data_IF_999917688808
#
_entry.id   IF_999917688808
#
_cell.length_a   1.000
_cell.length_b   1.000
_cell.length_c   1.000
_cell.angle_alpha   90.00
_cell.angle_beta   90.00
_cell.angle_gamma   90.00
#
_symmetry.space_group_name_H-M   'P 1'
#
loop_
_entity.id
_entity.type
_entity.pdbx_description
1 polymer ?
#
# COMPACT_ATOMS: atom_id res chain seq x y z
N UNK A 1 54.56 76.25 -9.62
CA UNK A 1 55.08 75.68 -8.47
C UNK A 1 54.08 75.52 -7.50
N UNK A 2 54.07 74.74 -6.66
CA UNK A 2 54.85 73.34 -6.14
C UNK A 2 54.14 72.46 -6.12
N UNK A 3 54.78 70.92 -6.30
CA UNK A 3 54.47 69.66 -5.90
C UNK A 3 54.78 69.70 -4.27
N UNK A 4 54.80 68.71 -3.60
CA UNK A 4 54.61 66.94 -3.88
C UNK A 4 54.10 66.11 -2.70
N UNK A 5 53.83 65.16 -2.08
CA UNK A 5 53.88 63.81 -1.32
C UNK A 5 53.26 63.76 -0.51
N UNK A 6 52.73 62.40 0.38
CA UNK A 6 53.12 61.30 0.09
C UNK A 6 52.30 60.48 1.05
N UNK A 7 51.63 59.24 0.60
CA UNK A 7 52.36 58.04 1.47
C UNK A 7 51.51 57.61 3.16
N UNK A 8 50.24 56.74 3.41
CA UNK A 8 50.45 55.85 3.89
C UNK A 8 49.36 55.19 5.16
N UNK A 9 48.73 54.09 4.44
CA UNK A 9 48.61 52.98 5.24
C UNK A 9 48.19 53.08 6.71
N UNK A 10 46.84 52.23 6.87
CA UNK A 10 46.23 51.33 8.20
C UNK A 10 45.39 51.48 8.77
N UNK A 11 44.76 50.85 9.26
CA UNK A 11 43.82 50.38 10.15
C UNK A 11 42.09 50.11 9.67
N UNK A 12 41.39 49.11 9.54
CA UNK A 12 41.22 47.50 10.46
C UNK A 12 40.16 48.27 10.74
N UNK A 13 38.93 47.31 10.70
CA UNK A 13 37.55 47.12 11.21
C UNK A 13 36.45 47.36 10.85
N UNK A 14 35.54 46.28 10.21
CA UNK A 14 34.95 45.23 11.49
C UNK A 14 33.89 45.50 11.31
N UNK A 15 32.95 45.24 10.51
CA UNK A 15 31.20 45.24 10.47
C UNK A 15 30.80 44.02 9.38
N UNK A 16 30.81 42.98 9.22
CA UNK A 16 30.54 42.08 8.89
C UNK A 16 28.81 42.21 8.81
N UNK A 17 28.15 43.07 8.38
CA UNK A 17 26.55 43.04 8.03
C UNK A 17 26.40 41.55 7.75
N UNK A 18 26.10 40.49 8.58
CA UNK A 18 24.76 39.87 8.51
C UNK A 18 23.34 39.99 8.58
N UNK A 19 23.36 39.78 7.02
CA UNK A 19 21.51 39.49 6.54
C UNK A 19 21.69 38.56 5.63
N UNK A 20 21.50 37.36 5.99
CA UNK A 20 20.36 37.27 7.02
C UNK A 20 19.91 35.94 6.17
N UNK A 21 19.61 34.79 7.04
CA UNK A 21 19.14 33.54 7.14
C UNK A 21 18.03 33.67 6.50
N UNK A 22 17.71 33.31 5.44
CA UNK A 22 16.44 33.52 4.16
C UNK A 22 16.82 31.76 3.68
N UNK A 23 17.08 30.54 4.49
CA UNK A 23 17.62 29.30 3.47
C UNK A 23 16.37 28.76 3.43
N UNK A 24 15.39 28.73 2.23
CA UNK A 24 14.49 27.69 2.04
C UNK A 24 13.76 26.60 3.26
N UNK A 25 13.44 27.55 4.08
CA UNK A 25 11.98 26.50 4.45
C UNK A 25 10.95 26.50 3.33
N UNK A 26 11.13 25.01 2.94
CA UNK A 26 10.46 24.25 1.98
C UNK A 26 9.00 24.44 1.90
N UNK A 27 8.46 24.91 1.26
CA UNK A 27 6.56 24.82 1.00
C UNK A 27 6.33 24.01 2.49
N UNK A 28 5.88 24.28 3.40
CA UNK A 28 5.46 22.96 4.41
C UNK A 28 4.37 22.04 3.93
N UNK A 29 3.65 22.72 3.01
CA UNK A 29 2.42 22.20 2.47
C UNK A 29 2.79 21.00 1.16
N UNK A 30 3.53 21.38 0.30
CA UNK A 30 4.93 20.48 -0.78
C UNK A 30 5.17 19.74 0.11
N UNK A 31 5.87 20.06 1.51
CA UNK A 31 6.83 19.13 1.94
C UNK A 31 5.62 17.72 2.45
N UNK A 32 4.49 18.32 3.23
CA UNK A 32 3.84 17.37 3.47
C UNK A 32 3.25 16.37 2.45
N UNK A 33 2.76 16.77 1.10
CA UNK A 33 2.69 16.07 0.05
C UNK A 33 3.41 14.88 -0.23
N UNK A 34 4.77 15.62 -0.95
CA UNK A 34 5.84 14.73 -1.00
C UNK A 34 5.98 13.78 0.16
N UNK A 35 5.70 13.76 1.66
CA UNK A 35 5.89 13.13 2.75
C UNK A 35 4.86 11.63 2.43
N UNK A 36 3.82 12.22 2.20
CA UNK A 36 2.37 11.30 2.15
C UNK A 36 2.74 10.24 0.53
N UNK A 37 2.61 11.05 -0.44
CA UNK A 37 3.01 10.07 -1.61
C UNK A 37 4.53 9.21 -1.54
N UNK A 38 5.78 9.88 -1.02
CA UNK A 38 6.51 8.77 -0.46
C UNK A 38 6.07 7.86 -0.01
N UNK A 39 5.26 7.89 1.47
CA UNK A 39 5.26 6.91 2.34
C UNK A 39 4.15 5.55 2.21
N UNK A 40 2.89 6.66 1.22
CA UNK A 40 1.92 5.58 0.41
C UNK A 40 2.22 5.05 -0.37
N UNK A 41 3.57 5.46 -1.25
CA UNK A 41 4.34 4.84 -2.60
C UNK A 41 5.18 3.95 -1.74
N UNK A 42 5.47 3.69 -0.72
CA UNK A 42 6.04 2.28 -0.02
C UNK A 42 5.59 0.83 0.28
N UNK A 43 4.22 1.87 1.19
CA UNK A 43 3.32 0.83 1.79
C UNK A 43 2.49 0.08 1.05
N UNK A 44 2.10 0.42 -0.32
CA UNK A 44 1.13 -0.18 -1.28
C UNK A 44 2.32 -0.96 -1.79
N UNK A 45 3.67 -0.75 -2.30
CA UNK A 45 4.20 -1.25 -2.97
C UNK A 45 4.57 -2.79 -2.13
N UNK A 46 4.55 -2.64 -0.43
CA UNK A 46 5.22 -3.67 0.10
C UNK A 46 3.76 -4.37 0.14
N UNK A 47 2.68 -4.30 0.04
CA UNK A 47 1.66 -4.83 0.15
C UNK A 47 0.75 -5.64 -1.25
N UNK A 48 1.75 -4.95 -2.22
CA UNK A 48 0.97 -5.80 -3.01
C UNK A 48 1.65 -6.39 -4.59
N UNK A 49 2.11 -7.39 -4.39
CA UNK A 49 2.94 -7.93 -5.50
C UNK A 49 2.65 -7.35 -6.60
N UNK A 50 3.79 -7.13 -7.62
CA UNK A 50 3.48 -6.12 -9.00
C UNK A 50 2.64 -4.69 -9.25
N UNK A 51 2.43 -4.35 -7.88
CA UNK A 51 2.24 -2.62 -7.76
C UNK A 51 3.80 -2.27 -7.59
N UNK A 52 3.75 -0.91 -8.60
CA UNK A 52 5.63 -0.52 -7.96
C UNK A 52 5.10 0.55 -6.82
N UNK A 53 6.56 1.55 -6.08
CA UNK A 53 6.20 2.31 -5.83
C UNK A 53 5.84 3.37 -6.76
N UNK A 54 5.69 3.90 -7.73
CA UNK A 54 4.78 4.46 -8.60
C UNK A 54 3.32 4.46 -8.17
N UNK A 55 2.87 2.98 -8.57
CA UNK A 55 1.92 2.53 -8.44
C UNK A 55 0.98 3.18 -6.79
N UNK A 56 1.85 2.98 -6.16
CA UNK A 56 1.35 3.73 -4.60
C UNK A 56 1.80 5.00 -4.84
N UNK A 57 2.74 5.73 -5.29
CA UNK A 57 2.83 7.24 -5.42
C UNK A 57 1.45 7.96 -6.18
N UNK A 58 0.46 6.92 -7.16
CA UNK A 58 -0.66 6.92 -7.81
C UNK A 58 -1.84 6.91 -6.70
N UNK A 59 -1.94 6.17 -6.12
CA UNK A 59 -2.87 6.25 -5.02
C UNK A 59 -3.12 7.54 -4.20
N UNK A 60 -1.79 8.10 -3.87
CA UNK A 60 -1.97 9.18 -2.89
C UNK A 60 -2.44 10.48 -3.67
N UNK A 61 -1.44 10.53 -4.84
CA UNK A 61 -1.93 11.52 -5.51
C UNK A 61 -3.64 11.82 -6.35
N UNK A 62 -4.51 10.30 -6.38
CA UNK A 62 -5.72 10.11 -6.58
C UNK A 62 -6.36 10.27 -4.99
N UNK A 63 -6.03 10.03 -4.12
CA UNK A 63 -6.51 10.52 -2.94
C UNK A 63 -6.55 12.17 -1.94
N UNK A 64 -4.97 12.64 -2.75
CA UNK A 64 -4.88 14.08 -2.55
C UNK A 64 -5.11 14.80 -3.50
N UNK A 65 -6.20 14.08 -4.28
CA UNK A 65 -6.82 15.19 -5.14
C UNK A 65 -8.80 15.61 -5.19
N UNK A 66 -9.02 16.66 -5.61
CA UNK A 66 -10.76 16.89 -4.82
C UNK A 66 -11.56 16.24 -6.12
N UNK A 67 -10.87 15.26 -7.85
CA UNK A 67 -11.44 15.25 -8.38
C UNK A 67 -10.80 14.05 -9.41
N UNK A 68 -11.09 13.20 -9.91
CA UNK A 68 -10.52 12.69 -11.13
C UNK A 68 -9.50 13.24 -11.57
N UNK A 69 -8.12 12.25 -11.81
CA UNK A 69 -7.52 12.54 -12.83
C UNK A 69 -7.33 12.12 -14.18
N UNK A 70 -6.88 13.32 -14.77
CA UNK A 70 -6.40 11.86 -16.11
C UNK A 70 -4.99 11.53 -16.18
N UNK A 71 -4.78 10.81 -17.06
CA UNK A 71 -3.15 10.50 -17.25
C UNK A 71 -1.83 11.17 -17.42
N UNK A 72 -2.70 12.21 -18.05
CA UNK A 72 -1.63 13.71 -18.16
C UNK A 72 -1.39 14.08 -16.95
N UNK A 73 -2.25 14.36 -16.12
CA UNK A 73 -2.17 15.26 -14.87
C UNK A 73 -1.30 14.47 -14.10
N UNK A 74 -1.62 12.95 -14.02
CA UNK A 74 -0.81 11.83 -13.35
C UNK A 74 1.10 11.91 -13.81
N UNK A 75 0.98 12.06 -15.27
CA UNK A 75 2.24 11.93 -16.07
C UNK A 75 3.19 13.11 -15.22
N UNK A 76 2.15 14.72 -15.51
CA UNK A 76 2.87 15.73 -14.50
C UNK A 76 2.98 15.64 -13.33
N UNK A 77 1.87 15.75 -12.31
CA UNK A 77 2.48 15.67 -11.08
C UNK A 77 3.49 14.80 -10.43
N UNK A 78 4.05 13.83 -10.96
CA UNK A 78 4.86 12.84 -10.32
C UNK A 78 6.21 13.02 -11.32
N UNK A 79 6.18 13.62 -12.24
CA UNK A 79 7.58 13.74 -13.06
C UNK A 79 7.82 12.13 -13.66
N UNK A 80 6.46 11.44 -13.88
CA UNK A 80 6.78 10.19 -15.06
C UNK A 80 6.46 10.04 -16.15
N UNK A 81 6.35 9.08 -17.29
CA UNK A 81 6.65 9.28 -18.26
C UNK A 81 5.10 8.57 -18.25
N UNK A 82 3.98 9.07 -19.39
CA UNK A 82 2.61 8.34 -19.41
C UNK A 82 2.51 6.81 -19.73
N UNK A 83 3.34 6.13 -20.08
CA UNK A 83 3.55 4.90 -20.53
C UNK A 83 3.75 4.22 -19.36
N UNK A 84 4.49 4.78 -18.36
CA UNK A 84 4.83 4.39 -17.01
C UNK A 84 3.62 4.59 -15.95
N UNK A 85 3.32 5.52 -16.09
CA UNK A 85 1.69 5.97 -15.23
C UNK A 85 0.79 4.90 -15.75
N UNK A 86 0.40 4.59 -16.95
CA UNK A 86 -0.29 3.79 -17.43
C UNK A 86 -0.12 2.21 -17.20
N UNK A 87 1.11 1.98 -17.44
CA UNK A 87 1.15 0.51 -17.05
C UNK A 87 0.69 0.29 -15.17
N UNK A 88 1.44 1.40 -14.33
CA UNK A 88 0.98 1.53 -13.04
C UNK A 88 -1.15 1.35 -12.59
N UNK A 89 -1.59 2.46 -13.22
CA UNK A 89 -3.04 2.43 -13.55
C UNK A 89 -3.79 1.34 -13.83
N UNK A 90 -3.01 0.67 -14.93
CA UNK A 90 -3.56 -0.93 -15.06
C UNK A 90 -3.43 -2.12 -13.92
N UNK A 91 -2.37 -2.01 -13.47
CA UNK A 91 -2.36 -2.97 -12.35
C UNK A 91 -3.05 -2.57 -10.95
N UNK A 92 -3.47 -1.17 -10.81
CA UNK A 92 -4.29 -0.52 -10.09
C UNK A 92 -5.67 -1.09 -10.31
N UNK A 93 -6.10 -0.74 -11.46
CA UNK A 93 -7.45 -0.84 -12.16
C UNK A 93 -7.14 -2.69 -11.52
N UNK A 94 -6.83 -3.60 -12.23
CA UNK A 94 -6.75 -4.79 -12.16
C UNK A 94 -6.98 -5.68 -10.38
N UNK A 95 -6.19 -4.71 -9.32
CA UNK A 95 -6.59 -4.51 -7.96
C UNK A 95 -7.70 -4.60 -7.41
N UNK A 96 -7.97 -3.81 -8.00
CA UNK A 96 -9.57 -3.20 -8.10
C UNK A 96 -9.82 -1.87 -7.12
N UNK A 97 -8.22 -1.43 -7.36
CA UNK A 97 -7.98 -0.01 -5.90
C UNK A 97 -8.28 1.31 -6.80
N UNK A 98 -8.33 1.37 -8.48
CA UNK A 98 -8.66 2.73 -9.58
C UNK A 98 -9.79 2.04 -9.83
N UNK A 99 -10.56 3.08 -10.43
CA UNK A 99 -11.57 3.15 -11.28
C UNK A 99 -11.33 3.91 -12.23
N UNK A 100 -11.61 3.71 -13.50
CA UNK A 100 -11.38 4.58 -14.98
C UNK A 100 -13.12 5.00 -15.27
N UNK A 101 -13.20 6.63 -15.18
CA UNK A 101 -14.31 7.48 -14.94
C UNK A 101 -13.95 8.16 -16.12
N UNK A 102 -15.45 8.13 -17.41
CA UNK A 102 -15.53 8.47 -18.43
C UNK A 102 -16.20 10.13 -18.34
N UNK A 103 -15.51 11.27 -18.39
CA UNK A 103 -15.34 12.32 -18.46
C UNK A 103 -16.44 12.71 -19.54
N UNK A 104 -18.05 13.10 -20.04
CA UNK A 104 -18.58 13.51 -20.96
C UNK A 104 -18.28 14.49 -21.92
N UNK A 105 -17.51 14.50 -23.07
CA UNK A 105 -16.73 15.66 -23.81
C UNK A 105 -15.19 15.71 -23.37
N UNK A 106 -14.55 15.14 -22.74
CA UNK A 106 -13.06 15.13 -22.08
C UNK A 106 -12.76 14.22 -23.66
N UNK A 107 -10.87 14.50 -23.91
CA UNK A 107 -10.41 13.95 -25.04
C UNK A 107 -9.65 12.65 -24.24
N UNK A 108 -9.97 11.93 -22.85
CA UNK A 108 -8.96 11.39 -22.40
C UNK A 108 -9.87 11.10 -21.35
N UNK A 109 -9.79 9.55 -20.61
CA UNK A 109 -10.64 9.01 -19.23
C UNK A 109 -9.49 9.77 -17.99
N UNK A 110 -10.55 9.53 -16.82
CA UNK A 110 -10.05 10.03 -15.83
C UNK A 110 -10.21 9.06 -15.12
N UNK A 111 -9.07 8.96 -13.92
CA UNK A 111 -9.03 8.29 -13.24
C UNK A 111 -9.33 8.71 -11.34
N UNK A 112 -9.71 7.55 -10.88
CA UNK A 112 -10.21 7.78 -8.88
C UNK A 112 -9.45 6.56 -8.31
N UNK A 113 -9.80 6.94 -7.06
CA UNK A 113 -10.20 5.19 -6.45
C UNK A 113 -11.41 5.14 -6.18
N UNK A 114 -11.24 3.69 -6.54
CA UNK A 114 -12.91 3.03 -6.22
C UNK A 114 -13.44 3.47 -4.82
N UNK A 115 -13.15 3.55 -3.85
CA UNK A 115 -13.48 3.78 -2.72
C UNK A 115 -12.92 4.88 -1.55
N UNK A 116 -12.87 5.11 -0.69
CA UNK A 116 -12.84 5.81 0.21
C UNK A 116 -11.45 5.49 0.77
N UNK A 117 -9.84 6.32 0.79
CA UNK A 117 -8.79 6.01 1.60
C UNK A 117 -9.00 5.63 2.83
N UNK A 118 -8.52 4.70 3.93
CA UNK A 118 -7.95 3.47 3.47
C UNK A 118 -8.38 2.38 3.01
N UNK A 119 -9.57 2.32 3.12
CA UNK A 119 -10.65 1.30 2.64
C UNK A 119 -10.14 0.33 1.77
N UNK A 120 -10.35 1.64 0.46
CA UNK A 120 -10.29 0.69 -1.12
C UNK A 120 -9.06 -0.11 -0.97
N UNK A 121 -8.08 0.14 -0.06
CA UNK A 121 -6.48 -0.69 -0.39
C UNK A 121 -6.67 -1.86 0.43
N UNK A 122 -7.34 -1.57 1.80
CA UNK A 122 -7.43 -2.44 2.82
C UNK A 122 -8.46 -3.52 1.91
N UNK A 123 -9.40 -3.05 1.29
CA UNK A 123 -9.78 -4.26 0.78
C UNK A 123 -9.38 -5.08 -0.29
N UNK A 124 -8.66 -4.02 -1.47
CA UNK A 124 -7.96 -5.09 -2.31
C UNK A 124 -6.64 -5.94 -1.39
N UNK A 125 -6.25 -5.28 -0.78
CA UNK A 125 -5.40 -6.65 0.52
C UNK A 125 -6.15 -7.86 0.97
N UNK A 126 -7.40 -7.51 1.52
CA UNK A 126 -8.31 -9.04 1.97
C UNK A 126 -8.81 -9.71 0.90
N UNK A 127 -8.99 -9.06 -0.08
CA UNK A 127 -9.71 -9.86 -1.36
C UNK A 127 -8.56 -10.69 -2.02
N UNK A 128 -7.40 -9.92 -2.14
CA UNK A 128 -6.02 -10.64 -2.48
C UNK A 128 -5.47 -11.96 -1.83
N UNK A 129 -6.01 -11.61 -0.11
CA UNK A 129 -5.16 -12.32 0.72
C UNK A 129 -6.35 -13.76 0.87
N UNK A 130 -7.63 -13.60 0.65
CA UNK A 130 -8.43 -14.62 0.30
C UNK A 130 -8.73 -15.45 -0.71
N UNK A 131 -7.94 -14.75 -2.03
CA UNK A 131 -7.99 -15.55 -2.98
C UNK A 131 -6.31 -16.34 -3.12
N UNK A 132 -5.66 -16.00 -2.24
CA UNK A 132 -4.10 -17.00 -1.93
C UNK A 132 -5.08 -17.82 -0.85
N UNK A 133 -5.67 -17.63 0.14
CA UNK A 133 -6.21 -19.16 0.91
C UNK A 133 -7.06 -19.88 -0.38
N UNK A 134 -7.72 -19.86 -0.87
CA UNK A 134 -8.43 -20.34 -2.16
C UNK A 134 -7.51 -21.46 -3.00
N UNK A 135 -6.39 -20.56 -3.43
CA UNK A 135 -5.39 -21.23 -4.56
C UNK A 135 -4.77 -22.45 -3.39
N UNK A 136 -4.46 -22.10 -1.98
CA UNK A 136 -3.49 -23.11 -1.40
C UNK A 136 -4.09 -23.82 -1.03
N UNK A 137 -5.81 -23.99 -0.79
CA UNK A 137 -6.57 -25.18 -0.45
C UNK A 137 -6.76 -25.78 -2.06
N UNK A 138 -6.51 -25.75 -2.82
CA UNK A 138 -7.02 -26.22 -4.30
C UNK A 138 -5.61 -26.73 -4.92
N UNK A 139 -4.68 -26.33 -4.67
CA UNK A 139 -3.74 -26.85 -4.63
C UNK A 139 -3.11 -28.33 -3.72
N UNK A 140 -3.49 -27.95 -2.67
CA UNK A 140 -3.24 -29.08 -1.16
C UNK A 140 -4.28 -30.30 -1.80
N UNK A 141 -5.80 -30.11 -2.14
CA UNK A 141 -6.51 -30.71 -2.81
C UNK A 141 -6.16 -31.64 -3.86
N UNK A 142 -5.60 -30.98 -4.97
CA UNK A 142 -4.91 -31.30 -5.83
C UNK A 142 -4.05 -32.61 -5.48
N UNK A 143 -2.95 -32.39 -4.92
CA UNK A 143 -1.81 -32.84 -4.20
C UNK A 143 -2.02 -34.01 -3.66
N UNK A 144 -3.25 -34.32 -2.67
CA UNK A 144 -3.81 -35.27 -2.20
C UNK A 144 -4.72 -36.38 -2.96
N UNK A 145 -4.83 -35.48 -4.22
CA UNK A 145 -6.06 -36.49 -5.30
C UNK A 145 -4.94 -37.46 -5.86
N UNK A 146 -3.46 -36.55 -6.27
CA UNK A 146 -2.46 -37.07 -7.33
C UNK A 146 -1.90 -37.88 -6.45
N UNK A 147 -1.75 -38.32 -4.70
CA UNK A 147 -0.98 -39.29 -4.19
C UNK A 147 -2.26 -40.24 -4.48
N UNK A 148 -3.66 -40.01 -4.50
CA UNK A 148 -4.60 -41.38 -3.78
C UNK A 148 -3.94 -42.72 -2.96
N UNK A 149 -3.81 -43.66 -3.58
CA UNK A 149 -3.65 -44.74 -2.76
C UNK A 149 -2.59 -45.25 -2.95
N UNK A 150 -1.74 -44.38 -3.01
CA UNK A 150 -0.01 -44.66 -3.01
C UNK A 150 0.40 -45.07 -1.59
N UNK A 151 1.20 -46.14 -1.42
CA UNK A 151 1.52 -46.03 -0.15
C UNK A 151 2.74 -46.38 0.15
N UNK A 152 2.78 -46.71 1.49
CA UNK A 152 4.87 -46.08 1.43
C UNK A 152 4.98 -45.30 2.35
N UNK A 153 5.96 -45.35 3.31
CA UNK A 153 6.57 -44.17 4.08
C UNK A 153 6.19 -42.79 3.83
N UNK A 154 6.87 -42.48 2.62
CA UNK A 154 6.83 -40.89 2.05
C UNK A 154 5.82 -40.62 1.60
N UNK A 155 4.83 -41.42 0.91
CA UNK A 155 3.12 -41.18 0.72
C UNK A 155 2.55 -40.68 1.93
N UNK A 156 2.71 -41.56 3.29
CA UNK A 156 1.82 -41.62 4.23
C UNK A 156 2.73 -40.14 5.20
N UNK A 157 3.47 -40.03 5.13
CA UNK A 157 4.09 -38.66 5.86
C UNK A 157 4.17 -37.52 5.08
N UNK A 158 3.51 -37.23 3.60
CA UNK A 158 3.42 -36.55 2.63
C UNK A 158 1.72 -36.12 2.59
N UNK A 159 1.06 -37.34 2.73
CA UNK A 159 -0.24 -37.09 3.06
C UNK A 159 -0.81 -36.46 3.93
N UNK A 160 -0.09 -36.86 5.22
CA UNK A 160 -0.31 -36.23 7.32
C UNK A 160 0.01 -34.92 6.90
N UNK A 161 1.38 -34.55 6.19
CA UNK A 161 1.89 -32.97 6.18
C UNK A 161 0.38 -32.22 5.36
N UNK A 162 0.06 -32.67 3.75
CA UNK A 162 -0.95 -32.09 3.12
C UNK A 162 -2.31 -31.36 3.60
N UNK A 163 -2.40 -32.70 4.35
CA UNK A 163 -3.78 -33.01 5.21
C UNK A 163 -3.89 -31.80 6.44
N UNK A 164 -2.78 -31.70 6.71
CA UNK A 164 -2.50 -30.62 7.70
C UNK A 164 -2.73 -29.62 7.11
N UNK A 165 -1.78 -29.11 6.19
CA UNK A 165 -2.15 -27.52 5.73
C UNK A 165 -3.44 -27.20 5.08
N UNK A 166 -4.49 -28.38 4.76
CA UNK A 166 -5.30 -28.33 4.22
C UNK A 166 -6.22 -27.87 5.44
N UNK A 167 -6.44 -28.91 6.32
CA UNK A 167 -7.39 -28.52 7.33
C UNK A 167 -7.16 -26.86 8.06
N UNK A 168 -5.75 -26.08 8.06
CA UNK A 168 -5.68 -24.89 8.36
C UNK A 168 -6.01 -23.79 7.41
N UNK A 169 -6.03 -23.87 5.72
CA UNK A 169 -6.17 -23.09 5.28
C UNK A 169 -7.68 -23.16 5.25
N UNK A 170 -8.40 -24.59 5.61
CA UNK A 170 -9.73 -24.14 4.78
C UNK A 170 -10.83 -23.57 6.05
N UNK A 171 -9.87 -23.51 7.59
CA UNK A 171 -10.08 -22.56 8.87
C UNK A 171 -10.39 -21.14 8.21
N UNK A 172 -9.40 -21.14 7.60
CA UNK A 172 -8.93 -19.28 6.90
C UNK A 172 -10.07 -19.21 6.42
N UNK A 173 -10.21 -20.14 5.35
CA UNK A 173 -11.52 -19.92 4.01
C UNK A 173 -12.20 -19.58 4.69
N UNK A 174 -12.96 -20.26 5.79
CA UNK A 174 -13.95 -19.93 6.43
C UNK A 174 -13.95 -18.81 7.30
N UNK A 175 -13.15 -18.41 7.90
CA UNK A 175 -12.94 -17.44 8.75
C UNK A 175 -13.01 -16.23 7.64
N UNK A 176 -12.82 -15.87 6.28
CA UNK A 176 -13.22 -15.19 5.24
C UNK A 176 -14.34 -14.98 4.78
N UNK A 177 -14.92 -16.30 4.99
CA UNK A 177 -16.33 -16.48 4.50
C UNK A 177 -17.35 -15.47 5.33
N UNK A 178 -16.97 -15.84 6.59
CA UNK A 178 -17.79 -15.63 8.11
C UNK A 178 -17.71 -13.80 8.14
N UNK A 179 -16.69 -13.09 7.78
CA UNK A 179 -16.47 -11.74 7.24
C UNK A 179 -17.33 -11.36 6.08
N UNK A 180 -18.25 -10.23 5.67
CA UNK A 180 -18.93 -9.68 4.16
C UNK A 180 -18.21 -8.82 3.69
N UNK A 181 -16.74 -9.08 3.45
CA UNK A 181 -15.61 -8.53 2.64
C UNK A 181 -16.63 -8.36 1.51
N UNK A 182 -17.53 -7.91 0.82
CA UNK A 182 -17.79 -7.67 -0.33
C UNK A 182 -16.41 -7.20 -1.51
N UNK A 183 -16.82 -7.52 -3.05
CA UNK A 183 -15.77 -6.81 -3.79
C UNK A 183 -15.48 -5.57 -3.24
N UNK A 184 -16.43 -4.95 -2.70
CA UNK A 184 -16.45 -3.42 -2.88
C UNK A 184 -15.48 -2.87 -1.41
N UNK A 185 -15.22 -1.66 -1.39
CA UNK A 185 -14.13 -0.99 -0.27
C UNK A 185 -15.00 -0.78 0.97
N UNK A 186 -14.36 -1.63 2.24
CA UNK A 186 -14.50 -1.70 2.86
C UNK A 186 -14.74 -0.30 4.10
N UNK A 187 -15.58 -0.05 4.71
CA UNK A 187 -15.85 1.03 5.79
C UNK A 187 -15.38 0.57 6.64
N UNK A 188 -13.73 1.06 6.97
CA UNK A 188 -13.28 0.57 7.82
C UNK A 188 -13.59 1.35 9.24
N UNK A 189 -14.05 2.52 9.19
CA UNK A 189 -14.41 3.33 10.63
C UNK A 189 -15.90 2.87 10.61
N UNK A 190 -17.01 2.35 10.05
CA UNK A 190 -17.97 1.87 10.66
C UNK A 190 -17.84 0.48 10.82
N UNK A 191 -17.10 -0.18 10.40
CA UNK A 191 -17.31 -1.64 11.02
C UNK A 191 -16.09 -1.89 12.27
N UNK A 192 -15.26 -0.77 12.51
CA UNK A 192 -14.37 -1.04 14.10
C UNK A 192 -15.67 -0.32 14.53
N UNK A 193 -16.41 0.82 14.90
CA UNK A 193 -17.17 1.78 15.51
C UNK A 193 -18.35 0.51 15.98
N UNK A 194 -18.50 -0.83 15.03
CA UNK A 194 -19.91 -1.27 15.09
C UNK A 194 -19.38 -2.69 15.86
N UNK A 195 -17.84 -2.90 15.58
CA UNK A 195 -17.27 -4.11 16.99
C UNK A 195 -17.59 -4.17 18.13
N UNK A 196 -18.35 -5.11 19.36
CA UNK A 196 -17.99 -4.62 20.50
C UNK A 196 -16.82 -4.92 20.80
N UNK A 197 -16.70 -4.10 22.09
CA UNK A 197 -15.27 -3.90 22.82
C UNK A 197 -14.96 -5.32 23.26
N UNK A 198 -16.20 -6.30 23.69
CA UNK A 198 -15.86 -7.36 23.95
C UNK A 198 -15.18 -8.59 23.31
N UNK A 199 -15.50 -8.32 22.15
CA UNK A 199 -14.76 -8.56 21.18
C UNK A 199 -13.39 -8.48 20.87
N UNK A 200 -13.51 -7.12 20.74
CA UNK A 200 -11.80 -6.70 20.41
C UNK A 200 -11.04 -7.22 22.01
N UNK A 201 -11.52 -6.83 22.82
CA UNK A 201 -10.90 -7.32 24.01
C UNK A 201 -10.88 -9.12 24.10
N UNK A 202 -11.22 -9.90 23.57
CA UNK A 202 -11.62 -11.58 23.40
C UNK A 202 -10.31 -11.71 22.26
N UNK A 203 -10.16 -11.20 21.25
CA UNK A 203 -9.06 -11.33 20.49
C UNK A 203 -8.32 -10.78 21.13
N UNK A 204 -7.57 -9.41 21.39
CA UNK A 204 -6.28 -9.36 22.16
C UNK A 204 -5.74 -10.33 23.28
N UNK A 205 -6.46 -10.33 23.98
CA UNK A 205 -6.75 -12.10 25.01
C UNK A 205 -6.22 -13.30 24.50
N UNK A 206 -6.59 -13.55 23.13
CA UNK A 206 -6.19 -14.51 22.66
C UNK A 206 -5.17 -14.73 22.00
N UNK A 207 -4.84 -13.70 21.47
CA UNK A 207 -3.22 -13.05 20.65
C UNK A 207 -1.98 -13.41 21.21
N UNK A 208 -2.88 -12.80 22.41
CA UNK A 208 -1.78 -12.98 23.51
C UNK A 208 -1.53 -14.36 24.25
N UNK A 209 -2.04 -15.02 24.12
CA UNK A 209 -1.87 -16.47 24.53
C UNK A 209 -1.05 -17.15 23.66
N UNK A 210 0.25 -17.46 24.33
CA UNK A 210 0.98 -18.69 23.43
C UNK A 210 0.49 -19.81 22.62
N UNK A 211 0.77 -20.06 21.74
CA UNK A 211 0.20 -21.28 20.81
C UNK A 211 0.29 -22.88 21.73
N UNK A 212 -0.99 -23.03 21.94
CA UNK A 212 -0.87 -24.54 22.50
C UNK A 212 0.02 -25.45 21.91
N UNK A 213 0.73 -26.04 22.75
CA UNK A 213 1.78 -26.75 22.38
C UNK A 213 0.79 -28.16 22.00
N UNK A 214 0.51 -28.64 20.52
CA UNK A 214 0.50 -29.94 20.20
C UNK A 214 0.44 -31.05 21.24
N UNK A 215 -0.06 -31.44 22.11
CA UNK A 215 0.39 -32.60 22.70
C UNK A 215 0.54 -33.84 21.68
N UNK A 216 2.01 -33.90 21.36
CA UNK A 216 2.32 -35.11 20.75
C UNK A 216 1.73 -36.70 21.28
N UNK A 217 0.83 -37.11 20.60
CA UNK A 217 0.22 -38.16 20.98
C UNK A 217 0.76 -39.29 19.09
#
# INVERSE_FOLDING_TARGET
MPKPSAKNRSGRGGAAAASGAGEGARDPVASARAAVLEGVGREVAASFPGITRLGGQIVAALYLADDARSMDDLSEELGRSKSNVFANLRALEAAGIVERRRVTGARSDAFALRGKYPDVVVGAYLARLRRVVADKVGLCTRALDMLGDARGREADALRGKLGALLRKYERFATAFELVPFGDGPIDLEELLDELPQSLLMALATTAKRPPRRAASS
#
